data_IF_766912661240
#
_entry.id   IF_766912661240
#
_cell.length_a   1.000
_cell.length_b   1.000
_cell.length_c   1.000
_cell.angle_alpha   90.00
_cell.angle_beta   90.00
_cell.angle_gamma   90.00
#
_symmetry.space_group_name_H-M   'P 1'
#
loop_
_entity.id
_entity.type
_entity.pdbx_description
1 polymer ?
#
# COMPACT_ATOMS: atom_id res chain seq x y z
N UNK A 1 -3.85 16.02 11.30
CA UNK A 1 -3.07 15.31 12.10
C UNK A 1 -1.64 14.69 10.96
N UNK A 2 -0.19 14.65 10.33
CA UNK A 2 0.09 14.34 10.04
C UNK A 2 0.16 12.67 10.04
N UNK A 3 0.79 11.97 8.92
CA UNK A 3 0.81 10.36 9.40
C UNK A 3 2.11 10.16 10.64
N UNK A 4 2.92 10.84 10.71
CA UNK A 4 4.65 11.58 11.36
C UNK A 4 3.90 11.68 12.94
N UNK A 5 3.35 12.46 12.90
CA UNK A 5 2.13 12.53 14.43
C UNK A 5 1.93 12.32 15.02
N UNK A 6 0.89 10.96 13.94
CA UNK A 6 0.00 9.85 14.49
C UNK A 6 1.51 8.55 14.95
N UNK A 7 2.54 8.38 14.53
CA UNK A 7 3.39 7.91 14.77
C UNK A 7 4.25 8.24 16.04
N UNK A 8 4.36 9.46 15.83
CA UNK A 8 5.35 10.34 17.28
C UNK A 8 4.96 10.42 18.57
N UNK A 9 3.32 10.25 18.61
CA UNK A 9 2.48 10.49 19.79
C UNK A 9 1.97 9.48 20.30
N UNK A 10 2.40 8.16 19.62
CA UNK A 10 2.52 6.99 20.35
C UNK A 10 3.70 6.22 20.78
N UNK A 11 4.95 7.14 20.64
CA UNK A 11 6.31 6.57 20.79
C UNK A 11 7.19 7.58 22.11
N UNK A 12 6.12 8.59 22.69
CA UNK A 12 6.33 9.62 23.92
C UNK A 12 5.93 8.58 25.35
N UNK A 13 5.77 7.93 25.50
CA UNK A 13 5.08 7.27 26.47
C UNK A 13 5.81 6.48 27.34
N UNK A 14 7.51 6.54 26.98
CA UNK A 14 8.04 5.96 27.99
C UNK A 14 9.83 6.34 28.28
N UNK A 15 9.90 7.22 29.23
CA UNK A 15 11.28 7.22 29.49
C UNK A 15 11.44 7.88 31.18
N UNK A 16 11.49 6.94 31.92
CA UNK A 16 11.94 7.67 33.70
C UNK A 16 11.53 6.10 33.90
N UNK A 17 12.67 5.40 34.33
CA UNK A 17 12.62 4.62 36.18
C UNK A 17 14.06 4.15 36.19
N UNK A 18 14.78 4.69 37.00
CA UNK A 18 16.73 4.52 37.18
C UNK A 18 16.17 2.79 38.38
N UNK A 19 17.45 2.34 38.01
CA UNK A 19 18.20 1.14 38.42
C UNK A 19 18.07 1.21 39.89
N UNK A 20 17.86 -0.21 40.52
CA UNK A 20 18.51 -0.85 41.47
C UNK A 20 18.22 -2.14 41.96
N UNK A 21 19.30 -2.92 42.17
CA UNK A 21 19.04 -4.25 42.22
C UNK A 21 18.62 -5.23 43.88
N UNK A 22 18.13 -6.00 43.84
CA UNK A 22 18.53 -7.43 44.94
C UNK A 22 17.47 -7.95 44.73
N UNK A 23 18.37 -9.56 44.80
CA UNK A 23 17.40 -10.72 45.32
C UNK A 23 16.70 -11.81 44.95
N UNK A 24 17.20 -12.34 44.39
CA UNK A 24 16.53 -14.29 44.27
C UNK A 24 15.59 -14.21 45.14
N UNK A 25 14.57 -14.97 45.28
CA UNK A 25 13.88 -16.03 45.41
C UNK A 25 12.52 -16.57 45.08
N UNK A 26 12.71 -18.30 45.08
CA UNK A 26 11.29 -18.72 45.36
C UNK A 26 10.22 -18.82 43.94
N UNK A 27 10.48 -20.06 43.40
CA UNK A 27 9.53 -20.52 43.03
C UNK A 27 8.05 -21.15 43.46
N UNK A 28 7.05 -20.11 42.71
CA UNK A 28 5.95 -20.33 43.14
C UNK A 28 4.84 -20.12 41.73
N UNK A 29 4.36 -21.41 41.78
CA UNK A 29 3.31 -21.49 40.87
C UNK A 29 1.97 -20.62 41.34
N UNK A 30 1.77 -19.40 40.37
CA UNK A 30 1.20 -18.81 40.53
C UNK A 30 0.43 -18.96 39.32
N UNK A 31 -1.03 -19.58 39.25
CA UNK A 31 -1.92 -18.99 37.94
C UNK A 31 -2.17 -17.61 37.64
N UNK A 32 -1.58 -16.65 37.27
CA UNK A 32 -1.83 -15.21 36.82
C UNK A 32 -3.26 -15.26 36.01
N UNK A 33 -4.22 -14.85 36.73
CA UNK A 33 -5.26 -14.47 36.35
C UNK A 33 -5.32 -13.53 34.95
N UNK A 34 -5.24 -13.75 33.56
CA UNK A 34 -4.68 -13.62 32.52
C UNK A 34 -5.32 -11.66 32.62
N UNK A 35 -4.74 -10.72 32.51
CA UNK A 35 -4.72 -9.42 32.38
C UNK A 35 -5.55 -9.34 30.85
N UNK A 36 -6.20 -8.09 30.56
CA UNK A 36 -7.03 -7.84 29.47
C UNK A 36 -5.91 -7.53 28.48
N UNK A 37 -4.73 -7.99 28.71
CA UNK A 37 -3.23 -7.64 28.24
C UNK A 37 -3.10 -8.58 27.30
N UNK A 38 -3.63 -9.79 27.68
CA UNK A 38 -3.56 -11.32 26.46
C UNK A 38 -4.07 -11.75 25.65
N UNK A 39 -4.99 -10.45 25.10
CA UNK A 39 -5.82 -11.10 23.91
C UNK A 39 -5.83 -9.64 22.89
N UNK A 40 -6.34 -10.29 21.35
CA UNK A 40 -5.85 -9.81 20.81
C UNK A 40 -7.04 -8.41 20.13
N UNK A 41 -6.60 -7.24 20.28
CA UNK A 41 -7.66 -6.22 20.27
C UNK A 41 -7.92 -5.83 19.01
N UNK A 42 -8.86 -5.13 18.15
CA UNK A 42 -9.43 -4.67 17.20
C UNK A 42 -9.62 -2.74 17.53
N UNK A 43 -8.87 -2.15 16.96
CA UNK A 43 -9.33 -0.67 16.62
C UNK A 43 -9.31 -0.01 15.20
N UNK A 44 -9.97 0.74 15.09
CA UNK A 44 -10.13 1.39 13.73
C UNK A 44 -10.84 2.39 13.87
N UNK A 45 -10.44 3.47 12.64
CA UNK A 45 -10.80 4.51 12.37
C UNK A 45 -11.11 5.09 10.83
N UNK A 46 -12.19 5.91 10.42
CA UNK A 46 -12.13 6.48 8.95
C UNK A 46 -11.29 7.43 9.12
N UNK A 47 -10.43 7.55 7.90
CA UNK A 47 -9.26 8.81 8.00
C UNK A 47 -9.39 9.51 6.12
N UNK A 48 -9.38 10.27 5.89
CA UNK A 48 -9.33 11.19 4.83
C UNK A 48 -8.14 11.40 4.31
N UNK A 49 -6.92 10.73 3.86
CA UNK A 49 -5.82 10.95 3.32
C UNK A 49 -5.39 12.50 2.11
N UNK A 50 -5.07 13.65 2.73
CA UNK A 50 -5.31 14.40 2.02
C UNK A 50 -3.69 14.60 1.13
N UNK A 51 -3.74 14.55 0.14
CA UNK A 51 -2.59 14.28 -1.00
C UNK A 51 -2.32 15.61 -1.28
N UNK A 52 -0.67 15.64 -1.27
CA UNK A 52 0.10 16.83 -1.47
C UNK A 52 0.09 17.48 -3.29
N UNK A 53 -0.35 16.29 -4.12
CA UNK A 53 -0.62 17.21 -4.65
C UNK A 53 -2.27 16.45 -5.64
N UNK A 54 -2.66 17.13 -6.57
CA UNK A 54 -4.06 16.39 -7.02
C UNK A 54 -3.42 15.19 -7.92
N UNK A 55 -4.40 14.34 -7.53
CA UNK A 55 -4.01 12.74 -8.68
C UNK A 55 -4.72 12.43 -9.80
N UNK A 56 -4.38 12.76 -11.17
CA UNK A 56 -5.01 12.85 -11.89
C UNK A 56 -4.51 11.92 -12.99
N UNK A 57 -5.44 10.92 -13.18
CA UNK A 57 -5.77 9.51 -14.17
C UNK A 57 -6.22 10.35 -15.30
N UNK A 58 -6.70 9.40 -16.31
CA UNK A 58 -7.17 9.64 -17.79
C UNK A 58 -8.72 10.37 -17.88
N UNK A 59 -9.48 9.58 -16.56
CA UNK A 59 -10.84 9.17 -15.91
C UNK A 59 -11.25 9.45 -14.86
N UNK A 60 -10.09 9.90 -14.00
CA UNK A 60 -10.84 10.71 -12.43
C UNK A 60 -9.52 11.54 -11.54
N UNK A 61 -9.92 12.26 -11.31
CA UNK A 61 -8.84 12.88 -10.34
C UNK A 61 -9.71 13.31 -9.02
N UNK A 62 -8.68 13.05 -7.65
CA UNK A 62 -8.64 13.04 -6.28
C UNK A 62 -7.84 13.89 -5.46
N UNK A 63 -7.98 14.63 -5.07
CA UNK A 63 -6.96 15.96 -3.65
C UNK A 63 -7.38 15.19 -2.52
N UNK A 64 -7.82 14.19 -2.32
CA UNK A 64 -7.89 12.80 -0.96
C UNK A 64 -8.32 11.85 -1.17
N UNK A 65 -8.11 10.81 -0.57
CA UNK A 65 -8.46 9.34 -1.07
C UNK A 65 -9.11 8.88 0.45
N UNK A 66 -9.84 8.43 0.77
CA UNK A 66 -10.84 8.34 1.79
C UNK A 66 -10.00 6.47 2.50
N UNK A 67 -9.89 6.43 3.79
CA UNK A 67 -9.10 5.51 3.84
C UNK A 67 -9.59 5.14 5.28
N UNK A 68 -9.20 3.28 5.81
CA UNK A 68 -9.69 2.77 7.26
C UNK A 68 -8.37 2.85 7.71
N UNK A 69 -7.95 3.15 9.00
CA UNK A 69 -7.08 3.07 9.86
C UNK A 69 -7.34 1.99 10.55
N UNK A 70 -6.67 0.93 10.66
CA UNK A 70 -6.74 -0.07 11.94
C UNK A 70 -5.19 -0.31 12.42
N UNK A 71 -5.61 -0.66 14.01
CA UNK A 71 -4.91 -0.98 15.09
C UNK A 71 -4.95 -2.16 15.53
N UNK A 72 -4.25 -3.09 15.57
CA UNK A 72 -4.28 -4.63 16.35
C UNK A 72 -3.29 -4.88 17.45
N UNK A 73 -3.68 -4.81 18.88
CA UNK A 73 -3.17 -4.81 20.02
C UNK A 73 -3.09 -6.02 20.44
N UNK A 74 -1.55 -6.40 20.85
CA UNK A 74 -1.51 -7.53 21.78
C UNK A 74 -0.33 -7.67 22.76
N UNK A 75 -0.56 -7.29 24.39
CA UNK A 75 -0.17 -6.37 25.34
C UNK A 75 0.58 -5.22 25.12
N UNK A 76 1.88 -5.08 25.38
CA UNK A 76 2.37 -3.73 24.89
C UNK A 76 2.42 -3.30 23.38
N UNK A 77 2.38 -4.49 22.81
CA UNK A 77 2.77 -4.41 21.26
C UNK A 77 1.63 -3.87 20.06
N UNK A 78 1.52 -2.89 19.48
CA UNK A 78 0.56 -2.56 18.38
C UNK A 78 1.01 -3.04 16.71
N UNK A 79 0.62 -3.65 16.33
CA UNK A 79 0.47 -3.57 14.77
C UNK A 79 -0.53 -2.44 14.16
N UNK A 80 0.01 -1.90 12.96
CA UNK A 80 -0.95 -1.22 11.93
C UNK A 80 -1.54 -1.46 11.08
N UNK A 81 -2.35 -1.15 10.25
CA UNK A 81 -2.77 -2.13 8.66
C UNK A 81 -3.75 -0.24 8.56
N UNK A 82 -3.93 -0.63 7.01
CA UNK A 82 -4.72 0.62 6.09
C UNK A 82 -5.55 -0.06 5.00
N UNK A 83 -6.85 0.02 5.39
CA UNK A 83 -8.15 -0.42 4.18
C UNK A 83 -7.54 0.50 2.97
N UNK A 84 -7.30 0.18 2.02
CA UNK A 84 -7.45 1.27 0.60
C UNK A 84 -8.54 0.83 0.44
N UNK A 85 -9.46 1.60 -0.77
CA UNK A 85 -10.55 1.57 -1.02
C UNK A 85 -10.38 2.17 -2.67
N UNK A 86 -9.73 1.30 -3.61
CA UNK A 86 -10.30 1.75 -5.01
C UNK A 86 -11.76 1.87 -5.44
N UNK A 87 -12.15 2.63 -6.19
CA UNK A 87 -13.71 2.61 -6.65
C UNK A 87 -14.16 1.42 -7.41
N UNK A 88 -13.09 0.81 -8.15
CA UNK A 88 -13.71 -0.62 -8.37
C UNK A 88 -13.93 -1.85 -7.60
N UNK A 89 -13.34 -1.71 -5.96
CA UNK A 89 -13.90 -2.96 -4.98
C UNK A 89 -15.09 -2.55 -4.73
N UNK A 90 -15.77 -1.42 -4.75
CA UNK A 90 -17.25 -0.86 -4.38
C UNK A 90 -17.20 -0.47 -2.95
N UNK A 91 -15.80 -0.77 -2.25
CA UNK A 91 -16.21 -0.75 -1.08
C UNK A 91 -16.19 0.50 -0.03
N UNK A 92 -16.42 0.89 0.94
CA UNK A 92 -16.46 2.62 1.02
C UNK A 92 -15.71 2.58 3.15
N UNK A 93 -15.78 3.25 3.18
CA UNK A 93 -15.31 3.15 4.86
C UNK A 93 -16.70 2.95 5.23
N UNK A 94 -17.64 3.45 5.19
CA UNK A 94 -18.80 2.98 6.26
C UNK A 94 -18.74 1.54 5.85
N UNK A 95 -18.58 0.60 5.04
CA UNK A 95 -18.90 -0.99 4.64
C UNK A 95 -17.81 -1.56 5.42
N UNK A 96 -16.14 -1.14 5.35
CA UNK A 96 -15.25 -1.08 5.97
C UNK A 96 -15.28 -1.21 7.28
N UNK A 97 -15.98 -0.45 7.72
CA UNK A 97 -16.08 -0.21 9.53
C UNK A 97 -16.97 -1.05 9.73
N UNK A 98 -18.06 -0.91 9.17
CA UNK A 98 -19.29 -2.08 9.68
C UNK A 98 -18.81 -3.23 8.94
N UNK A 99 -17.72 -3.87 8.60
CA UNK A 99 -17.28 -5.26 8.42
C UNK A 99 -16.16 -5.72 9.52
N UNK A 100 -15.46 -4.41 9.84
CA UNK A 100 -14.61 -4.56 11.14
C UNK A 100 -14.79 -4.57 12.44
N UNK A 101 -16.29 -4.00 12.60
CA UNK A 101 -17.00 -3.92 13.86
C UNK A 101 -17.85 -5.36 13.78
N UNK A 102 -17.86 -6.23 12.72
CA UNK A 102 -18.01 -7.42 13.38
C UNK A 102 -17.42 -8.62 13.84
N UNK A 103 -15.79 -8.24 14.08
CA UNK A 103 -14.97 -9.23 14.36
C UNK A 103 -14.64 -8.63 15.41
N UNK A 104 -14.59 -10.32 16.39
CA UNK A 104 -14.49 -10.44 17.66
C UNK A 104 -12.86 -11.36 17.41
N UNK A 105 -12.08 -10.55 17.93
CA UNK A 105 -10.75 -10.68 17.73
C UNK A 105 -10.21 -11.28 19.32
N UNK A 106 -10.96 -10.81 20.03
CA UNK A 106 -10.50 -10.81 21.60
C UNK A 106 -10.52 -12.61 21.56
N UNK A 107 -11.58 -13.28 21.37
CA UNK A 107 -11.32 -14.57 21.21
C UNK A 107 -9.66 -15.34 21.18
N UNK A 108 -8.86 -14.81 20.14
CA UNK A 108 -7.43 -14.88 19.82
C UNK A 108 -6.38 -14.54 21.28
N UNK A 109 -5.68 -15.26 21.68
CA UNK A 109 -4.25 -15.04 22.86
C UNK A 109 -3.57 -15.98 22.68
N UNK A 110 -3.02 -15.49 21.08
CA UNK A 110 -1.45 -15.92 20.31
C UNK A 110 -1.64 -15.78 18.95
N UNK A 111 -1.07 -13.80 18.87
CA UNK A 111 -0.87 -13.81 17.80
C UNK A 111 -0.24 -14.20 16.71
N UNK A 112 0.61 -15.24 16.99
CA UNK A 112 1.14 -15.99 16.22
C UNK A 112 0.57 -17.47 15.08
N UNK A 113 -0.73 -17.33 15.83
CA UNK A 113 -1.78 -18.16 14.96
C UNK A 113 -2.00 -18.02 13.33
N UNK A 114 -1.29 -16.81 12.84
CA UNK A 114 -1.94 -15.70 11.96
C UNK A 114 -2.73 -16.77 11.08
N UNK A 115 -2.35 -18.06 10.32
CA UNK A 115 -3.63 -18.54 9.81
C UNK A 115 -4.87 -18.69 9.77
N UNK A 116 -5.30 -19.26 11.48
CA UNK A 116 -5.96 -19.09 11.96
C UNK A 116 -7.08 -17.94 12.12
N UNK A 117 -6.05 -17.03 12.51
CA UNK A 117 -6.51 -15.39 12.86
C UNK A 117 -7.59 -14.99 11.50
N UNK A 118 -6.37 -15.02 10.45
CA UNK A 118 -7.39 -14.37 8.98
C UNK A 118 -8.16 -15.77 8.56
N UNK A 119 -8.21 -16.88 8.48
CA UNK A 119 -9.45 -17.69 7.94
C UNK A 119 -10.81 -17.29 8.71
N UNK A 120 -10.63 -17.23 10.07
CA UNK A 120 -11.62 -16.64 10.86
C UNK A 120 -12.13 -15.10 10.50
N UNK A 121 -11.44 -13.85 10.02
CA UNK A 121 -11.22 -12.53 9.21
C UNK A 121 -12.48 -13.37 7.77
N UNK A 122 -11.41 -14.18 6.91
CA UNK A 122 -12.11 -14.17 5.89
C UNK A 122 -13.82 -15.00 6.28
N UNK A 123 -13.88 -15.54 6.99
CA UNK A 123 -15.25 -16.51 7.26
C UNK A 123 -16.28 -15.89 7.63
N UNK A 124 -15.92 -14.29 7.83
CA UNK A 124 -17.25 -13.39 9.04
C UNK A 124 -18.20 -13.12 8.02
N UNK A 125 -17.53 -13.06 6.70
CA UNK A 125 -18.50 -12.59 5.56
C UNK A 125 -17.87 -12.40 4.11
N UNK A 126 -18.22 -12.79 3.02
CA UNK A 126 -17.89 -13.13 1.46
C UNK A 126 -17.51 -11.14 1.16
N UNK A 127 -16.42 -11.04 0.37
CA UNK A 127 -15.80 -9.79 -0.26
C UNK A 127 -15.36 -9.16 1.02
N UNK A 128 -15.65 -7.71 1.31
CA UNK A 128 -14.82 -7.08 1.99
C UNK A 128 -13.48 -7.04 1.95
N UNK A 129 -12.47 -7.33 1.03
CA UNK A 129 -10.97 -7.38 0.70
C UNK A 129 -10.56 -6.20 1.15
N UNK A 130 -10.59 -4.75 0.90
CA UNK A 130 -9.98 -3.81 1.77
C UNK A 130 -10.17 -3.88 3.06
N UNK A 131 -11.06 -4.44 4.08
CA UNK A 131 -11.15 -4.76 4.82
C UNK A 131 -10.35 -5.54 5.39
N UNK A 132 -10.38 -6.74 4.96
CA UNK A 132 -9.38 -8.12 5.25
C UNK A 132 -8.32 -7.69 5.27
N UNK A 133 -7.50 -7.09 4.01
CA UNK A 133 -6.31 -6.93 3.93
C UNK A 133 -6.02 -5.95 5.28
N UNK A 134 -6.42 -4.76 5.90
CA UNK A 134 -6.26 -4.07 6.75
C UNK A 134 -5.52 -5.12 7.79
N UNK A 135 -6.71 -5.66 8.36
CA UNK A 135 -6.69 -6.84 8.92
C UNK A 135 -4.89 -8.17 8.95
N UNK A 136 -5.13 -8.03 7.91
CA UNK A 136 -4.12 -8.86 7.61
C UNK A 136 -2.62 -8.18 7.34
N UNK A 137 -2.40 -6.72 7.02
CA UNK A 137 -1.32 -5.98 7.42
C UNK A 137 -0.81 -5.53 8.65
N UNK A 138 -2.56 -5.35 9.41
CA UNK A 138 -2.08 -4.95 11.00
C UNK A 138 -1.51 -6.07 11.76
N UNK A 139 -1.92 -7.75 11.49
CA UNK A 139 -1.47 -8.44 11.97
C UNK A 139 0.49 -9.11 11.41
N UNK A 140 0.19 -8.81 10.36
CA UNK A 140 1.77 -9.17 10.00
C UNK A 140 2.89 -7.90 11.07
N UNK A 141 2.41 -6.61 11.06
CA UNK A 141 3.06 -5.89 11.56
C UNK A 141 3.27 -5.76 13.11
N UNK A 142 2.22 -6.19 13.45
CA UNK A 142 2.25 -6.76 15.04
C UNK A 142 3.20 -7.65 15.06
N UNK A 143 3.34 -9.23 14.48
CA UNK A 143 3.89 -10.11 14.81
C UNK A 143 5.22 -9.55 14.48
N UNK A 144 5.81 -9.09 13.14
CA UNK A 144 6.90 -8.29 13.46
C UNK A 144 7.58 -7.69 14.43
N UNK A 145 6.87 -6.40 14.99
CA UNK A 145 7.51 -6.19 16.33
C UNK A 145 7.38 -6.73 17.23
N UNK A 146 6.94 -8.24 17.69
CA UNK A 146 6.64 -9.06 18.61
C UNK A 146 8.31 -9.91 18.34
N UNK A 147 8.36 -10.21 16.88
CA UNK A 147 9.38 -10.78 16.89
C UNK A 147 10.61 -10.13 16.92
N UNK A 148 10.82 -8.50 17.13
CA UNK A 148 12.01 -7.45 16.69
C UNK A 148 12.32 -7.75 15.58
N UNK A 149 11.99 -8.09 14.15
CA UNK A 149 12.64 -8.62 13.14
C UNK A 149 11.77 -8.27 11.88
N UNK A 150 11.65 -7.62 10.65
CA UNK A 150 11.18 -7.02 9.90
C UNK A 150 10.89 -8.11 8.28
N UNK A 151 9.65 -8.32 8.06
CA UNK A 151 9.40 -9.98 7.35
C UNK A 151 10.48 -10.56 6.30
N UNK A 152 10.76 -9.53 5.41
CA UNK A 152 11.60 -9.95 4.91
C UNK A 152 13.13 -10.56 5.60
N UNK A 153 13.71 -10.81 6.43
CA UNK A 153 14.31 -11.03 7.15
C UNK A 153 13.67 -12.86 7.81
N UNK A 154 12.59 -12.87 8.55
CA UNK A 154 12.25 -13.88 8.52
C UNK A 154 11.95 -14.87 7.28
N UNK A 155 11.63 -14.18 6.35
CA UNK A 155 11.38 -14.84 5.13
C UNK A 155 12.87 -15.55 4.24
N UNK A 156 14.05 -14.91 5.03
CA UNK A 156 15.52 -15.27 4.04
C UNK A 156 15.23 -14.72 2.90
N UNK A 157 14.82 -13.21 2.95
CA UNK A 157 14.85 -12.33 1.81
C UNK A 157 16.02 -11.76 1.61
N UNK A 158 16.70 -11.15 0.43
CA UNK A 158 17.26 -10.59 0.41
C UNK A 158 17.07 -9.19 0.00
N UNK A 159 17.19 -8.01 0.67
CA UNK A 159 16.82 -6.87 0.32
C UNK A 159 17.70 -6.08 -1.10
N UNK A 160 18.74 -6.46 -1.06
CA UNK A 160 19.40 -6.13 -2.66
C UNK A 160 19.31 -6.39 -3.65
N UNK A 161 17.89 -7.79 -3.46
CA UNK A 161 17.44 -8.09 -4.78
C UNK A 161 16.22 -7.89 -4.75
N UNK A 162 15.53 -6.62 -3.97
CA UNK A 162 14.24 -5.96 -3.80
C UNK A 162 14.17 -5.02 -5.64
N UNK A 163 13.27 -5.11 -6.46
CA UNK A 163 13.44 -4.11 -7.24
C UNK A 163 13.34 -2.52 -7.08
N UNK A 164 13.39 -1.41 -7.91
CA UNK A 164 13.31 0.05 -7.19
C UNK A 164 11.73 0.19 -6.94
N UNK A 165 11.49 1.17 -6.32
CA UNK A 165 9.97 1.50 -5.79
C UNK A 165 9.91 2.57 -7.33
N UNK A 166 9.09 2.69 -7.73
CA UNK A 166 8.43 3.60 -8.79
C UNK A 166 7.34 4.79 -8.00
N UNK A 167 8.33 6.28 -8.19
CA UNK A 167 7.33 6.79 -8.06
C UNK A 167 6.18 7.65 -9.45
N UNK A 168 5.05 7.67 -9.06
CA UNK A 168 3.94 8.16 -10.22
C UNK A 168 3.99 9.30 -10.09
N UNK A 169 3.90 9.67 -11.54
CA UNK A 169 3.86 11.16 -11.63
C UNK A 169 2.32 11.21 -12.72
N UNK A 170 1.67 11.68 -11.70
CA UNK A 170 -0.25 11.79 -12.54
C UNK A 170 -0.15 12.93 -13.43
N UNK A 171 -1.49 12.83 -14.61
CA UNK A 171 -1.14 13.82 -15.52
C UNK A 171 -1.17 15.23 -14.97
N UNK A 172 -0.79 16.47 -15.13
CA UNK A 172 -0.96 17.66 -14.99
C UNK A 172 0.09 19.03 -16.45
N UNK A 173 -0.34 20.11 -15.59
CA UNK A 173 0.71 21.22 -16.14
C UNK A 173 2.27 20.43 -16.73
N UNK A 174 2.55 21.18 -17.48
CA UNK A 174 4.28 21.11 -17.72
C UNK A 174 4.88 21.77 -15.87
N UNK A 175 4.45 22.41 -15.51
CA UNK A 175 5.21 23.10 -14.33
C UNK A 175 5.09 22.13 -13.15
N UNK A 176 4.26 21.83 -13.07
CA UNK A 176 3.42 20.84 -11.88
C UNK A 176 4.23 19.35 -12.13
N UNK A 177 4.17 18.76 -13.43
CA UNK A 177 4.57 17.85 -13.60
C UNK A 177 6.67 18.32 -13.57
N UNK A 178 6.90 18.97 -13.73
CA UNK A 178 8.40 19.43 -13.19
C UNK A 178 8.78 19.77 -12.03
N UNK A 179 7.89 20.12 -11.04
CA UNK A 179 8.00 19.90 -9.48
C UNK A 179 7.91 18.79 -9.07
N UNK A 180 6.93 17.67 -9.61
CA UNK A 180 6.64 16.57 -8.95
C UNK A 180 7.96 15.79 -9.53
N UNK A 181 8.45 15.58 -10.56
CA UNK A 181 9.75 15.01 -10.84
C UNK A 181 11.23 15.50 -9.85
N UNK A 182 11.45 17.30 -9.80
CA UNK A 182 12.11 17.52 -8.32
C UNK A 182 11.92 16.80 -6.89
N UNK A 183 10.82 16.59 -7.21
CA UNK A 183 9.94 15.87 -5.77
C UNK A 183 10.53 13.91 -5.49
N UNK A 184 10.19 13.73 -6.78
CA UNK A 184 10.92 11.85 -7.18
C UNK A 184 12.18 11.84 -7.40
N UNK A 185 13.22 12.90 -6.83
CA UNK A 185 14.97 12.88 -6.94
C UNK A 185 15.45 11.99 -6.28
N UNK A 186 14.68 11.54 -4.85
CA UNK A 186 15.53 9.81 -4.49
C UNK A 186 14.74 8.53 -5.07
N UNK A 187 13.62 8.92 -6.29
CA UNK A 187 13.42 7.40 -6.98
C UNK A 187 14.52 7.15 -8.18
N UNK A 188 14.66 6.35 -8.74
CA UNK A 188 15.49 5.61 -9.88
C UNK A 188 14.34 5.07 -10.72
N UNK A 189 13.44 5.07 -10.82
CA UNK A 189 12.25 4.29 -11.80
C UNK A 189 10.82 5.68 -11.53
N UNK A 190 10.31 6.41 -12.55
CA UNK A 190 9.30 6.61 -12.66
C UNK A 190 7.81 6.05 -13.40
N UNK A 191 7.17 6.35 -12.41
CA UNK A 191 5.45 5.98 -12.66
C UNK A 191 4.63 6.95 -13.74
N UNK A 192 4.89 6.71 -15.06
CA UNK A 192 4.02 7.86 -16.16
C UNK A 192 2.55 7.38 -16.05
N UNK A 193 1.26 7.98 -15.85
CA UNK A 193 0.27 8.21 -16.23
C UNK A 193 -0.17 8.55 -16.96
N UNK A 194 -0.71 7.46 -18.49
CA UNK A 194 -0.84 8.26 -19.51
C UNK A 194 -2.80 7.77 -20.14
N UNK A 195 -3.29 7.53 -21.41
CA UNK A 195 -4.25 7.53 -21.64
C UNK A 195 -5.12 9.07 -22.07
N UNK A 196 -4.41 10.15 -22.34
CA UNK A 196 -5.04 11.10 -23.36
C UNK A 196 -4.31 11.70 -25.21
N UNK A 197 -4.60 12.25 -24.92
CA UNK A 197 -4.14 12.88 -26.46
C UNK A 197 -2.63 13.71 -25.94
N UNK A 198 -2.21 14.06 -25.34
CA UNK A 198 -1.05 15.37 -24.81
C UNK A 198 0.05 14.10 -24.25
N UNK A 199 0.09 12.56 -24.08
CA UNK A 199 0.49 11.57 -23.83
C UNK A 199 2.41 12.33 -24.01
N UNK A 200 2.79 12.23 -25.46
CA UNK A 200 3.81 12.03 -25.84
C UNK A 200 4.19 13.48 -25.70
N UNK A 201 3.66 14.52 -25.20
CA UNK A 201 3.59 16.23 -24.61
C UNK A 201 4.40 15.82 -23.49
N UNK A 202 3.68 14.96 -22.96
CA UNK A 202 3.46 14.52 -21.48
C UNK A 202 5.36 13.78 -21.19
N UNK A 203 5.74 13.08 -22.10
CA UNK A 203 7.12 12.44 -21.87
C UNK A 203 8.03 13.42 -22.53
N UNK A 204 7.75 14.08 -23.19
CA UNK A 204 9.20 14.58 -23.76
C UNK A 204 8.95 16.01 -22.68
N UNK A 205 8.52 16.28 -21.82
CA UNK A 205 8.73 17.52 -20.52
C UNK A 205 9.52 16.82 -19.72
N UNK A 206 9.04 15.14 -19.48
CA UNK A 206 9.98 14.55 -18.63
C UNK A 206 11.37 14.31 -19.22
N UNK A 207 11.79 14.05 -20.19
CA UNK A 207 12.78 13.86 -20.76
C UNK A 207 13.74 14.71 -21.09
N UNK A 208 13.40 15.86 -21.10
CA UNK A 208 14.19 17.27 -20.80
C UNK A 208 14.33 17.42 -19.65
N UNK A 209 14.02 16.70 -18.67
CA UNK A 209 14.24 17.17 -17.13
C UNK A 209 15.25 16.00 -16.68
N UNK A 210 15.05 14.48 -17.24
CA UNK A 210 15.40 13.49 -16.70
C UNK A 210 15.70 12.51 -17.63
N UNK A 211 16.96 11.55 -17.52
CA UNK A 211 16.91 10.34 -18.31
C UNK A 211 16.76 9.19 -17.64
N UNK A 212 16.12 8.65 -16.66
CA UNK A 212 15.64 7.88 -15.39
C UNK A 212 14.75 6.94 -16.47
N UNK A 213 14.46 5.79 -16.44
CA UNK A 213 13.61 4.75 -16.51
C UNK A 213 12.23 4.97 -16.18
N UNK A 214 11.33 4.73 -17.09
CA UNK A 214 10.02 5.02 -17.14
C UNK A 214 9.34 3.97 -17.21
N UNK A 215 8.22 3.80 -16.57
CA UNK A 215 7.00 2.54 -16.67
C UNK A 215 5.86 3.64 -16.86
N UNK A 216 4.86 3.09 -17.76
CA UNK A 216 3.93 3.86 -17.74
C UNK A 216 2.68 2.94 -17.75
N UNK A 217 1.84 3.56 -16.74
CA UNK A 217 0.55 3.07 -16.69
C UNK A 217 -0.60 4.12 -17.80
N UNK A 218 -1.50 3.35 -18.54
CA UNK A 218 -2.42 3.85 -19.36
C UNK A 218 -3.68 4.13 -18.81
N UNK A 219 -3.75 3.01 -18.07
CA UNK A 219 -5.28 2.86 -16.96
C UNK A 219 -6.48 2.40 -18.14
N UNK A 220 -6.25 1.69 -19.00
CA UNK A 220 -7.52 1.27 -20.24
C UNK A 220 -7.62 2.43 -21.11
N UNK A 221 -6.56 3.40 -21.40
CA UNK A 221 -6.93 4.81 -22.06
C UNK A 221 -6.91 4.81 -23.60
N UNK A 222 -6.26 3.81 -24.04
CA UNK A 222 -6.17 3.47 -25.62
C UNK A 222 -7.10 2.47 -26.23
N UNK A 223 -7.83 3.11 -26.94
CA UNK A 223 -9.04 2.42 -27.07
C UNK A 223 -8.82 1.49 -28.76
N UNK A 224 -7.74 2.15 -29.55
CA UNK A 224 -7.38 1.29 -30.71
C UNK A 224 -5.91 0.35 -30.37
N UNK A 225 -5.70 -0.80 -30.79
CA UNK A 225 -4.78 -1.63 -31.50
C UNK A 225 -3.70 -1.33 -31.74
N UNK A 226 -4.05 -0.77 -32.70
CA UNK A 226 -2.59 -0.42 -33.76
C UNK A 226 -2.35 0.93 -33.07
N UNK A 227 -2.89 2.01 -32.60
CA UNK A 227 -2.74 3.25 -31.72
C UNK A 227 -1.82 2.56 -30.74
N UNK A 228 -2.13 1.49 -30.16
CA UNK A 228 -1.34 1.62 -28.60
C UNK A 228 -0.07 0.79 -29.10
N UNK A 229 -0.01 -0.09 -29.91
CA UNK A 229 1.17 -0.58 -30.80
C UNK A 229 1.90 0.82 -31.08
N UNK A 230 1.64 1.65 -32.25
CA UNK A 230 2.48 2.79 -32.12
C UNK A 230 3.28 3.53 -31.43
N UNK A 231 2.06 4.27 -29.54
CA UNK A 231 2.44 4.47 -28.74
C UNK A 231 4.21 3.59 -27.67
N UNK A 232 3.40 2.25 -27.85
CA UNK A 232 4.63 1.33 -27.31
C UNK A 232 5.89 1.66 -28.32
N UNK A 233 5.95 1.45 -30.03
CA UNK A 233 6.94 1.34 -30.08
C UNK A 233 7.77 2.55 -30.06
N UNK A 234 7.07 3.95 -29.59
CA UNK A 234 7.84 5.05 -29.75
C UNK A 234 7.94 5.30 -28.52
N UNK A 235 7.60 4.59 -27.56
CA UNK A 235 8.04 4.37 -25.76
C UNK A 235 9.42 3.42 -25.42
N UNK A 236 8.98 2.63 -26.50
CA UNK A 236 10.53 2.00 -26.39
C UNK A 236 11.41 2.77 -26.72
N UNK A 237 11.92 3.59 -27.58
CA UNK A 237 12.41 4.67 -27.69
C UNK A 237 12.78 5.99 -26.60
N UNK A 238 12.52 6.04 -25.90
CA UNK A 238 11.92 6.43 -24.51
C UNK A 238 12.12 5.89 -23.34
N UNK A 239 13.62 5.50 -23.27
CA UNK A 239 13.94 4.43 -21.93
C UNK A 239 13.04 4.24 -21.32
N UNK A 240 11.38 3.34 -21.77
CA UNK A 240 10.42 2.77 -20.89
C UNK A 240 10.47 1.10 -20.52
N UNK A 241 10.51 0.96 -19.68
CA UNK A 241 10.33 -0.42 -18.85
C UNK A 241 9.16 -1.72 -19.47
N UNK A 242 8.21 -0.69 -19.64
CA UNK A 242 6.67 -1.60 -19.61
C UNK A 242 5.78 -0.80 -19.74
N UNK A 243 4.36 -1.09 -20.33
CA UNK A 243 3.42 -0.16 -20.23
C UNK A 243 2.11 -0.91 -19.45
N UNK A 244 2.12 -0.37 -18.61
CA UNK A 244 0.48 -1.35 -17.80
C UNK A 244 -0.66 -0.62 -18.23
N UNK A 245 -1.66 -1.86 -18.79
CA UNK A 245 -2.86 -1.45 -19.19
C UNK A 245 -3.55 -0.77 -20.34
N UNK A 246 -2.88 -0.81 -21.18
CA UNK A 246 -2.79 0.15 -22.48
C UNK A 246 -4.35 -0.16 -23.26
N UNK A 247 -4.96 -1.00 -22.94
CA UNK A 247 -6.61 -1.09 -23.85
C UNK A 247 -7.42 -1.65 -22.70
N UNK A 248 -8.72 -1.41 -22.86
CA UNK A 248 -9.79 -1.72 -21.95
C UNK A 248 -9.91 -3.42 -21.86
N UNK A 249 -9.59 -3.86 -20.27
CA UNK A 249 -10.16 -5.14 -20.01
C UNK A 249 -10.27 -6.05 -20.73
N UNK A 250 -11.77 -5.96 -21.26
CA UNK A 250 -12.88 -6.63 -22.22
C UNK A 250 -11.91 -6.59 -23.59
N UNK A 251 -10.92 -6.07 -23.87
CA UNK A 251 -10.64 -5.99 -25.24
C UNK A 251 -9.59 -7.46 -25.19
N UNK A 252 -9.85 -8.44 -24.54
CA UNK A 252 -8.86 -9.35 -24.82
C UNK A 252 -7.99 -10.06 -25.87
N UNK A 253 -9.21 -10.13 -27.07
CA UNK A 253 -8.30 -11.11 -27.90
C UNK A 253 -7.26 -9.41 -28.51
N UNK A 254 -7.34 -8.07 -28.70
CA UNK A 254 -6.54 -7.15 -29.47
C UNK A 254 -5.41 -6.73 -28.09
N UNK A 255 -5.42 -7.24 -26.72
CA UNK A 255 -4.28 -7.29 -25.85
C UNK A 255 -3.76 -7.90 -26.27
N UNK A 256 -4.13 -9.50 -26.32
CA UNK A 256 -3.36 -10.89 -27.18
C UNK A 256 -2.72 -10.42 -28.42
N UNK A 257 -3.30 -9.70 -29.16
CA UNK A 257 -2.53 -9.30 -30.59
C UNK A 257 -1.59 -7.95 -30.34
N UNK A 258 -2.02 -6.96 -29.28
CA UNK A 258 -0.76 -6.09 -29.41
C UNK A 258 0.45 -6.60 -28.16
N UNK A 259 0.36 -7.76 -27.36
CA UNK A 259 1.38 -8.64 -26.30
C UNK A 259 2.07 -9.20 -27.67
N UNK A 260 2.19 -9.71 -28.73
CA UNK A 260 3.02 -10.58 -29.55
C UNK A 260 3.74 -9.57 -30.40
N UNK A 261 3.14 -8.57 -30.65
CA UNK A 261 3.77 -7.55 -30.76
C UNK A 261 4.30 -6.31 -30.83
N UNK A 262 4.07 -6.03 -29.99
CA UNK A 262 5.03 -5.08 -28.73
C UNK A 262 6.18 -5.08 -28.46
N UNK A 263 7.23 -4.42 -28.66
CA UNK A 263 9.00 -4.37 -28.29
C UNK A 263 8.64 -4.15 -26.61
N UNK A 264 7.77 -3.78 -26.09
CA UNK A 264 7.63 -3.84 -24.48
C UNK A 264 6.80 -4.81 -23.96
N UNK A 265 7.04 -5.13 -22.32
CA UNK A 265 6.22 -5.77 -21.75
C UNK A 265 4.79 -5.08 -21.55
#
# INVERSE_FOLDING_TARGET
MDRRDFLRKSAIGTLGLTLSPALFNSCGTSASKGTSSDRLQLSFKPYDLKLKHAFNLAKSSRTHTPDVQVQLRFGEWTGYGEASMPPYLGETQESVCRFLGQLDLKQFTDPFRMEEILDYVDSVAPDNRSAKASVDIALHDLVGKIMGQPWYKIWGLSPEKCPDTSFTIGIDTAEVVRQKLREASPYNVLKIKMGLDNDKELVKIIRSETDRPICVDVNQGWDNKEYALEMIQWLSEQNCLFVEQPMPKEKIDEQAWLHERAPLP
#
